data_IF_971057059658
#
_entry.id   IF_971057059658
#
_cell.length_a   1.000
_cell.length_b   1.000
_cell.length_c   1.000
_cell.angle_alpha   90.00
_cell.angle_beta   90.00
_cell.angle_gamma   90.00
#
_symmetry.space_group_name_H-M   'P 1'
#
loop_
_entity.id
_entity.type
_entity.pdbx_description
1 polymer ?
#
# COMPACT_ATOMS: atom_id res chain seq x y z
N UNK A 1 13.69 -17.10 -6.17
CA UNK A 1 12.62 -17.32 -6.47
C UNK A 1 11.74 -17.56 -4.85
N UNK A 2 11.86 -16.43 -3.92
CA UNK A 2 12.01 -16.45 -2.25
C UNK A 2 10.37 -16.49 -2.41
N UNK A 3 9.57 -17.62 -2.26
CA UNK A 3 7.89 -18.01 -1.53
C UNK A 3 8.36 -17.74 0.03
N UNK A 4 7.63 -16.45 -0.03
CA UNK A 4 7.33 -15.99 1.84
C UNK A 4 6.22 -17.07 1.79
N UNK A 5 6.96 -17.38 3.38
CA UNK A 5 5.97 -18.04 4.15
C UNK A 5 4.52 -17.65 4.83
N UNK A 6 3.46 -17.79 4.32
CA UNK A 6 2.22 -16.52 4.98
C UNK A 6 1.77 -17.22 6.41
N UNK A 7 2.03 -17.00 7.22
CA UNK A 7 1.55 -18.43 8.62
C UNK A 7 0.86 -17.48 9.33
N UNK A 8 -0.43 -16.71 8.73
CA UNK A 8 -1.56 -16.30 9.98
C UNK A 8 -2.94 -15.98 9.47
N UNK A 9 -2.86 -15.70 7.85
CA UNK A 9 -3.81 -15.79 7.10
C UNK A 9 -4.89 -16.85 6.88
N UNK A 10 -6.19 -17.32 7.86
CA UNK A 10 -6.48 -18.47 7.06
C UNK A 10 -7.37 -17.85 5.38
N UNK A 11 -6.50 -18.64 4.56
CA UNK A 11 -6.88 -18.20 3.28
C UNK A 11 -8.16 -19.29 2.80
N UNK A 12 -8.52 -20.01 4.13
CA UNK A 12 -9.49 -20.91 3.54
C UNK A 12 -11.17 -20.36 3.63
N UNK A 13 -11.63 -18.81 4.56
CA UNK A 13 -12.56 -18.51 4.51
C UNK A 13 -12.48 -17.45 3.23
N UNK A 14 -13.96 -17.33 2.81
CA UNK A 14 -14.16 -16.40 1.95
C UNK A 14 -13.73 -15.08 2.17
N UNK A 15 -13.26 -14.83 1.56
CA UNK A 15 -13.18 -12.91 1.31
C UNK A 15 -13.06 -12.15 0.38
N UNK A 16 -13.42 -10.73 0.66
CA UNK A 16 -13.65 -9.89 -0.50
C UNK A 16 -12.45 -9.02 -0.52
N UNK A 17 -12.60 -8.96 -1.96
CA UNK A 17 -11.25 -7.52 -2.42
C UNK A 17 -11.78 -6.17 -2.32
N UNK A 18 -11.00 -5.84 -1.50
CA UNK A 18 -11.74 -4.48 -0.98
C UNK A 18 -10.52 -3.31 -2.09
N UNK A 19 -11.28 -2.45 -3.04
CA UNK A 19 -10.36 -1.44 -3.47
C UNK A 19 -10.71 -0.32 -2.70
N UNK A 20 -9.62 0.58 -1.81
CA UNK A 20 -9.82 1.77 -1.28
C UNK A 20 -8.54 3.00 -1.94
N UNK A 21 -8.98 4.25 -1.80
CA UNK A 21 -8.08 5.04 -2.24
C UNK A 21 -7.16 5.49 -0.87
N UNK A 22 -6.47 5.36 -0.66
CA UNK A 22 -6.05 5.64 0.67
C UNK A 22 -5.30 6.85 0.41
N UNK A 23 -5.15 7.84 1.29
CA UNK A 23 -3.83 9.43 1.58
C UNK A 23 -3.02 8.73 2.60
N UNK A 24 -1.52 8.56 2.28
CA UNK A 24 -0.64 8.86 2.69
C UNK A 24 0.62 9.76 2.88
N UNK A 25 0.77 10.22 3.92
CA UNK A 25 1.94 11.00 4.64
C UNK A 25 2.45 10.90 5.69
N UNK A 26 3.52 11.15 5.57
CA UNK A 26 4.98 11.10 7.00
C UNK A 26 5.86 11.79 6.80
N UNK A 27 7.05 11.76 7.91
CA UNK A 27 8.38 12.35 7.25
C UNK A 27 9.11 11.19 7.97
N UNK A 28 9.92 11.06 6.82
CA UNK A 28 11.53 10.40 6.82
C UNK A 28 12.92 10.90 7.39
N UNK A 29 13.47 10.06 8.44
CA UNK A 29 14.34 9.89 9.32
C UNK A 29 15.70 9.98 8.23
N UNK A 30 15.29 8.99 7.53
CA UNK A 30 16.11 8.12 6.93
C UNK A 30 16.76 8.81 5.66
N UNK A 31 17.91 9.18 5.22
CA UNK A 31 18.50 9.54 3.67
C UNK A 31 18.53 8.13 3.10
N UNK A 32 17.71 7.83 2.21
CA UNK A 32 18.14 7.34 0.83
C UNK A 32 18.16 8.26 -0.41
N UNK A 33 19.15 8.21 -1.37
CA UNK A 33 19.33 8.96 -2.60
C UNK A 33 18.27 9.59 -3.25
N UNK A 34 18.63 10.36 -4.21
CA UNK A 34 17.38 11.12 -4.21
C UNK A 34 16.36 10.39 -4.94
N UNK A 35 14.85 10.81 -4.93
CA UNK A 35 13.87 10.22 -4.82
C UNK A 35 13.31 10.79 -6.43
N UNK A 36 13.64 9.95 -8.08
CA UNK A 36 13.36 10.67 -8.84
C UNK A 36 11.84 9.77 -9.60
N UNK A 37 11.16 10.65 -10.09
CA UNK A 37 10.06 9.66 -11.07
C UNK A 37 8.60 9.56 -10.68
N UNK A 38 8.01 9.34 -11.67
CA UNK A 38 6.46 9.01 -10.97
C UNK A 38 6.00 7.70 -10.93
N UNK A 39 6.92 6.65 -10.67
CA UNK A 39 6.34 5.37 -10.27
C UNK A 39 7.17 4.78 -8.93
N UNK A 40 6.39 4.42 -8.05
CA UNK A 40 6.55 4.91 -6.59
C UNK A 40 5.61 3.31 -6.34
N UNK A 41 6.79 2.81 -5.61
CA UNK A 41 6.13 0.87 -5.34
C UNK A 41 5.78 1.34 -3.30
N UNK A 42 4.69 1.09 -2.86
CA UNK A 42 4.46 1.02 -1.66
C UNK A 42 4.76 -0.32 -1.30
N UNK A 43 5.15 -0.51 -0.07
CA UNK A 43 5.43 -1.82 0.58
C UNK A 43 5.59 -2.00 2.07
N UNK A 44 4.09 -2.73 2.48
CA UNK A 44 4.12 -2.85 4.21
C UNK A 44 4.89 -3.93 4.36
N UNK A 45 5.42 -4.11 5.43
CA UNK A 45 5.77 -5.13 6.18
C UNK A 45 5.24 -6.16 6.79
N UNK A 46 3.60 -5.65 7.29
CA UNK A 46 2.82 -6.17 7.85
C UNK A 46 1.04 -6.23 7.78
N UNK A 47 1.30 -5.71 6.47
CA UNK A 47 -0.02 -6.35 6.13
C UNK A 47 -0.22 -6.79 4.10
N UNK A 48 -0.66 -7.93 4.14
CA UNK A 48 -0.84 -8.67 2.89
C UNK A 48 -2.20 -7.65 2.04
N UNK A 49 -1.76 -6.03 2.04
CA UNK A 49 -2.10 -5.37 0.86
C UNK A 49 -0.75 -4.62 -0.36
N UNK A 50 -2.12 -4.21 -1.79
CA UNK A 50 -1.12 -4.22 -2.82
C UNK A 50 -1.64 -2.64 -2.99
N UNK A 51 -0.47 -1.54 -2.72
CA UNK A 51 -0.35 -0.09 -3.25
C UNK A 51 0.07 0.34 -4.78
N UNK A 52 -0.53 0.54 -5.39
CA UNK A 52 -0.63 0.72 -6.51
C UNK A 52 -0.74 2.44 -7.07
N UNK A 53 -0.85 2.84 -8.24
CA UNK A 53 -1.62 3.83 -8.94
C UNK A 53 -1.04 5.22 -8.17
N UNK A 54 0.15 5.77 -7.47
CA UNK A 54 0.62 6.51 -7.04
C UNK A 54 0.10 7.92 -7.38
N UNK A 55 -0.42 8.67 -7.00
CA UNK A 55 -1.00 10.26 -7.72
C UNK A 55 -0.80 11.06 -6.29
N UNK A 56 -0.53 12.39 -6.96
CA UNK A 56 -0.65 13.30 -5.94
C UNK A 56 0.56 13.76 -5.22
N UNK A 57 1.92 13.20 -5.95
CA UNK A 57 3.26 12.72 -5.16
C UNK A 57 3.51 14.42 -4.50
N UNK A 58 3.53 14.93 -3.50
CA UNK A 58 4.67 15.64 -2.93
C UNK A 58 5.68 15.43 -2.16
N UNK A 59 6.59 15.60 -2.39
CA UNK A 59 8.03 15.56 -2.08
C UNK A 59 8.68 16.85 -1.50
N UNK A 60 8.96 17.47 -0.44
CA UNK A 60 9.45 18.33 0.63
C UNK A 60 10.59 18.13 1.21
N UNK A 61 11.68 19.24 1.41
CA UNK A 61 12.62 18.82 2.14
C UNK A 61 13.88 17.88 1.31
N UNK A 62 13.79 17.12 0.46
CA UNK A 62 14.84 16.50 -0.63
C UNK A 62 15.97 16.68 -0.68
N UNK A 63 16.62 17.90 0.09
CA UNK A 63 18.11 17.82 0.12
C UNK A 63 18.76 18.18 1.39
N UNK A 64 17.77 17.82 2.88
CA UNK A 64 18.23 18.16 4.10
C UNK A 64 17.43 16.68 4.51
N UNK A 65 17.93 16.49 5.73
CA UNK A 65 17.16 15.50 7.12
C UNK A 65 16.23 15.60 6.89
N UNK A 66 14.88 14.42 6.97
CA UNK A 66 13.40 14.79 7.16
C UNK A 66 13.30 15.20 5.77
N UNK A 67 12.54 13.91 5.01
CA UNK A 67 12.43 14.05 3.48
C UNK A 67 10.45 14.47 4.11
N UNK A 68 9.71 14.72 3.76
CA UNK A 68 8.18 15.01 3.74
C UNK A 68 7.75 14.34 2.57
N UNK A 69 7.04 13.59 2.84
CA UNK A 69 6.31 12.78 1.58
C UNK A 69 4.67 12.68 2.17
N UNK A 70 4.10 13.25 0.78
CA UNK A 70 2.12 13.58 0.64
C UNK A 70 2.05 12.90 -0.43
N UNK A 71 1.01 11.29 -0.20
CA UNK A 71 0.70 10.97 -1.56
C UNK A 71 -0.88 9.69 -1.61
N UNK A 72 -1.04 10.21 -2.33
CA UNK A 72 -2.48 8.82 -2.54
C UNK A 72 -2.29 7.76 -3.24
N UNK A 73 -2.34 6.60 -2.76
CA UNK A 73 -2.49 5.15 -3.37
C UNK A 73 -3.89 4.43 -3.78
N UNK A 74 -3.94 3.56 -4.48
CA UNK A 74 -5.13 2.74 -4.93
C UNK A 74 -4.47 1.66 -3.76
N UNK A 75 -5.39 1.24 -3.59
CA UNK A 75 -4.85 -0.04 -1.95
C UNK A 75 -5.82 -1.33 -2.69
N UNK A 76 -5.32 -2.21 -2.87
CA UNK A 76 -6.07 -3.58 -2.51
C UNK A 76 -5.47 -4.45 -1.45
N UNK A 77 -6.46 -4.73 -1.17
CA UNK A 77 -6.57 -5.64 0.25
C UNK A 77 -7.96 -7.05 0.18
N UNK A 78 -7.48 -7.99 0.45
CA UNK A 78 -8.21 -8.78 1.36
C UNK A 78 -8.87 -8.90 2.51
N UNK A 79 -10.33 -8.78 2.91
CA UNK A 79 -10.90 -8.58 4.37
C UNK A 79 -11.99 -9.42 4.21
N UNK A 80 -12.55 -10.16 5.28
CA UNK A 80 -14.31 -10.78 6.05
C UNK A 80 -15.31 -9.42 5.39
N UNK A 81 -14.71 -8.20 5.25
CA UNK A 81 -15.31 -7.29 5.19
C UNK A 81 -14.87 -5.17 5.75
N UNK A 82 -15.53 -4.70 5.17
CA UNK A 82 -15.07 -3.33 5.06
C UNK A 82 -14.30 -3.03 6.08
N UNK A 83 -15.08 -3.40 7.33
CA UNK A 83 -14.65 -2.60 8.91
C UNK A 83 -12.79 -3.49 9.18
N UNK A 84 -12.99 -4.36 8.47
CA UNK A 84 -11.34 -4.80 9.25
C UNK A 84 -10.51 -4.45 7.90
N UNK A 85 -10.81 -4.37 6.78
CA UNK A 85 -10.53 -3.90 5.18
C UNK A 85 -9.52 -2.36 6.06
N UNK A 86 -10.44 -1.73 6.09
CA UNK A 86 -9.95 -0.03 6.88
C UNK A 86 -8.83 -0.43 8.06
N UNK A 87 -9.30 -1.21 9.03
CA UNK A 87 -8.68 -1.37 10.41
C UNK A 87 -6.88 -1.61 9.76
N UNK A 88 -7.01 -2.62 8.96
CA UNK A 88 -5.74 -3.43 8.50
C UNK A 88 -4.68 -2.13 7.82
N UNK A 89 -5.71 -1.30 6.90
CA UNK A 89 -4.59 -0.40 6.46
C UNK A 89 -4.18 0.98 7.29
N UNK A 90 -5.33 0.96 8.15
CA UNK A 90 -5.08 2.85 9.67
C UNK A 90 -4.13 2.08 10.81
N UNK A 91 -3.69 0.21 10.33
CA UNK A 91 -2.67 0.00 11.61
C UNK A 91 -1.57 -0.10 10.72
N UNK A 92 -0.76 0.05 9.76
CA UNK A 92 0.13 -0.05 9.45
C UNK A 92 0.97 1.05 9.79
N UNK A 93 2.18 0.65 10.67
CA UNK A 93 3.14 1.26 11.15
C UNK A 93 4.63 1.35 10.49
N UNK A 94 4.53 0.70 9.40
CA UNK A 94 5.80 0.59 8.48
C UNK A 94 5.77 0.80 6.84
N UNK A 95 6.06 1.71 5.90
CA UNK A 95 5.58 1.84 4.94
C UNK A 95 6.78 2.33 4.42
N UNK A 96 7.24 1.21 3.46
CA UNK A 96 8.58 1.32 2.73
C UNK A 96 7.83 2.00 1.20
N UNK A 97 8.37 3.19 0.72
CA UNK A 97 8.69 3.76 -0.50
C UNK A 97 9.79 3.49 -1.40
N UNK A 98 9.71 2.45 -2.71
CA UNK A 98 10.78 2.52 -3.45
C UNK A 98 10.44 3.17 -4.80
N UNK A 99 11.33 3.58 -5.39
CA UNK A 99 11.42 4.46 -6.52
C UNK A 99 12.91 4.30 -7.20
N UNK A 100 12.79 4.99 -8.34
CA UNK A 100 13.92 5.47 -9.07
C UNK A 100 14.65 6.41 -7.93
N UNK A 101 16.51 5.29 -7.41
CA UNK A 101 17.21 6.15 -7.06
C UNK A 101 17.12 5.90 -5.41
N UNK A 102 16.02 5.21 -4.49
CA UNK A 102 16.01 4.81 -2.95
C UNK A 102 14.63 4.48 -2.76
N UNK A 103 14.71 4.25 -1.73
CA UNK A 103 13.84 4.00 -0.47
C UNK A 103 13.79 4.76 0.42
N UNK A 104 12.63 5.00 0.85
CA UNK A 104 11.88 5.82 1.82
C UNK A 104 11.09 5.24 2.84
N UNK A 105 11.35 5.34 3.79
CA UNK A 105 10.75 4.70 4.85
C UNK A 105 10.03 5.53 5.88
N UNK A 106 8.48 5.23 5.66
CA UNK A 106 7.71 6.27 6.76
C UNK A 106 7.54 5.00 8.13
N UNK A 107 7.81 5.79 9.41
CA UNK A 107 7.61 4.85 10.72
C UNK A 107 7.28 6.19 11.24
N UNK A 108 5.71 6.20 12.25
CA UNK A 108 4.93 6.19 11.78
C UNK A 108 4.21 6.72 10.56
N UNK A 109 3.61 5.98 9.45
CA UNK A 109 3.11 7.26 8.62
C UNK A 109 1.77 7.46 8.89
N UNK A 110 1.16 8.46 8.36
CA UNK A 110 -0.35 9.00 8.04
C UNK A 110 -0.59 8.69 7.37
N UNK A 111 -1.86 7.50 7.69
CA UNK A 111 -2.38 7.07 6.69
C UNK A 111 -4.12 7.28 6.70
N UNK A 112 -5.16 7.78 5.74
CA UNK A 112 -6.58 8.11 5.74
C UNK A 112 -7.08 7.66 4.56
N UNK A 113 -8.39 6.30 4.66
CA UNK A 113 -9.10 6.27 3.60
C UNK A 113 -10.00 7.35 3.06
N UNK A 114 -9.76 7.62 1.93
CA UNK A 114 -10.77 8.75 1.22
C UNK A 114 -11.91 7.82 0.37
N UNK A 115 -11.98 7.31 -0.23
CA UNK A 115 -12.50 6.58 -1.17
C UNK A 115 -12.83 4.46 -0.87
N UNK A 116 -13.85 3.93 -1.04
CA UNK A 116 -13.98 2.63 -0.86
C UNK A 116 -14.99 2.15 -1.94
N UNK A 117 -14.19 0.93 -2.52
CA UNK A 117 -15.42 0.17 -3.61
C UNK A 117 -15.29 -0.86 -3.16
N UNK A 118 -16.07 -1.87 -2.89
CA UNK A 118 -15.99 -3.22 -3.57
C UNK A 118 -15.39 -3.58 -4.65
N UNK A 119 -14.48 -4.66 -4.80
CA UNK A 119 -14.21 -5.04 -6.25
C UNK A 119 -15.27 -6.34 -6.65
N UNK A 120 -15.98 -6.97 -7.35
CA UNK A 120 -16.95 -7.88 -7.59
C UNK A 120 -15.95 -8.88 -7.95
N UNK A 121 -17.01 -9.87 -7.54
CA UNK A 121 -15.82 -11.28 -7.85
C UNK A 121 -15.08 -11.71 -9.30
N UNK A 122 -15.71 -11.44 -10.52
CA UNK A 122 -15.69 -11.12 -11.96
C UNK A 122 -14.67 -10.75 -12.14
N UNK A 123 -14.16 -9.37 -11.46
CA UNK A 123 -12.80 -8.58 -12.18
C UNK A 123 -11.69 -9.26 -11.71
N UNK A 124 -12.18 -9.94 -10.33
CA UNK A 124 -11.08 -10.47 -9.65
C UNK A 124 -10.36 -11.83 -10.38
N UNK A 125 -10.76 -12.63 -11.22
CA UNK A 125 -10.75 -13.46 -12.30
C UNK A 125 -9.96 -13.08 -13.73
N UNK A 126 -10.17 -11.94 -14.10
CA UNK A 126 -9.51 -11.10 -14.99
C UNK A 126 -8.08 -10.79 -14.33
N UNK A 127 -8.19 -10.26 -13.19
CA UNK A 127 -6.87 -10.00 -12.58
C UNK A 127 -5.95 -10.74 -12.15
N UNK A 128 -6.61 -12.03 -11.69
CA UNK A 128 -5.61 -13.12 -11.18
C UNK A 128 -5.04 -14.09 -11.83
N UNK A 129 -5.81 -14.10 -12.73
CA UNK A 129 -5.57 -15.12 -13.80
C UNK A 129 -6.16 -17.18 -13.16
N UNK A 130 -7.49 -16.90 -12.47
CA UNK A 130 -8.22 -17.64 -12.27
C UNK A 130 -9.53 -17.90 -12.96
N UNK A 131 -9.67 -18.60 -14.03
CA UNK A 131 -10.50 -18.64 -14.46
C UNK A 131 -11.95 -19.43 -13.40
N UNK A 132 -13.03 -18.38 -13.57
CA UNK A 132 -13.62 -19.84 -12.92
C UNK A 132 -14.97 -20.38 -13.84
N UNK A 133 -14.95 -21.66 -13.61
CA UNK A 133 -15.77 -22.20 -14.12
C UNK A 133 -17.19 -22.10 -13.47
#
# INVERSE_FOLDING_TARGET
MNTMDITDKNYTKDQTLYHLVTHVSGESEARIAPFYGNIITADTKTTDCIFQNCRDLNLENIRGGGQIIDATFDVGIFADNITEAIKQIEQIQFLDLSGVGGVINLTPPNIYVHQISEVPDFELAAATGHHVT
#
